data_IF_483201175552
#
_entry.id   IF_483201175552
#
_cell.length_a   1.000
_cell.length_b   1.000
_cell.length_c   1.000
_cell.angle_alpha   90.00
_cell.angle_beta   90.00
_cell.angle_gamma   90.00
#
_symmetry.space_group_name_H-M   'P 1'
#
loop_
_entity.id
_entity.type
_entity.pdbx_description
1 polymer ?
#
# COMPACT_ATOMS: atom_id res chain seq x y z
N UNK A 1 4.78 5.44 -37.76
CA UNK A 1 5.03 4.49 -38.92
C UNK A 1 3.55 3.71 -38.72
N UNK A 2 2.38 3.52 -39.62
CA UNK A 2 1.28 2.78 -39.74
C UNK A 2 1.98 1.26 -40.16
N UNK A 3 1.52 0.10 -39.29
CA UNK A 3 0.46 -0.85 -39.36
C UNK A 3 0.82 -1.51 -40.84
N UNK A 4 1.38 -1.21 -41.54
CA UNK A 4 1.64 -1.85 -43.00
C UNK A 4 2.97 -1.99 -43.45
N UNK A 5 3.32 -3.40 -43.52
CA UNK A 5 4.76 -3.50 -43.47
C UNK A 5 4.85 -5.52 -43.78
N UNK A 6 3.70 -5.75 -45.12
CA UNK A 6 4.28 -7.17 -45.33
C UNK A 6 4.91 -8.32 -44.62
N UNK A 7 3.86 -9.04 -44.19
CA UNK A 7 4.29 -10.56 -43.76
C UNK A 7 5.45 -11.14 -44.59
N UNK A 8 7.03 -11.31 -44.65
CA UNK A 8 7.97 -12.12 -44.61
C UNK A 8 7.19 -13.86 -43.59
N UNK A 9 7.80 -14.79 -44.25
CA UNK A 9 7.20 -16.34 -43.64
C UNK A 9 8.10 -15.96 -42.27
N UNK A 10 9.44 -15.23 -42.01
CA UNK A 10 10.23 -14.72 -41.25
C UNK A 10 9.73 -13.98 -39.96
N UNK A 11 9.06 -13.20 -40.61
CA UNK A 11 7.96 -11.51 -39.79
C UNK A 11 6.79 -12.55 -38.92
N UNK A 12 5.93 -13.43 -39.68
CA UNK A 12 5.16 -14.47 -39.46
C UNK A 12 5.64 -15.00 -38.21
N UNK A 13 6.43 -15.79 -38.01
CA UNK A 13 6.97 -17.10 -37.08
C UNK A 13 7.39 -15.94 -36.03
N UNK A 14 7.61 -14.69 -36.05
CA UNK A 14 8.66 -13.75 -35.06
C UNK A 14 7.85 -13.27 -34.15
N UNK A 15 6.60 -12.55 -35.28
CA UNK A 15 5.38 -12.01 -34.40
C UNK A 15 4.36 -12.91 -33.77
N UNK A 16 4.53 -14.02 -34.14
CA UNK A 16 4.11 -15.20 -33.35
C UNK A 16 4.66 -15.89 -31.78
N UNK A 17 5.67 -15.48 -31.92
CA UNK A 17 6.46 -16.17 -30.85
C UNK A 17 6.55 -14.83 -29.92
N UNK A 18 6.52 -13.78 -30.11
CA UNK A 18 6.34 -12.39 -29.17
C UNK A 18 5.06 -11.83 -28.94
N UNK A 19 4.18 -12.62 -29.37
CA UNK A 19 2.80 -12.43 -28.90
C UNK A 19 2.30 -13.85 -28.17
N UNK A 20 3.01 -14.84 -28.74
CA UNK A 20 2.92 -16.24 -27.38
C UNK A 20 3.38 -15.89 -26.23
N UNK A 21 5.00 -15.49 -26.28
CA UNK A 21 5.53 -14.97 -25.36
C UNK A 21 4.82 -14.16 -23.83
N UNK A 22 3.94 -12.97 -24.87
CA UNK A 22 3.77 -11.90 -24.45
C UNK A 22 2.47 -13.14 -23.30
N UNK A 23 1.47 -13.37 -24.34
CA UNK A 23 0.42 -14.89 -23.70
C UNK A 23 0.77 -15.59 -22.56
N UNK A 24 1.91 -16.15 -22.46
CA UNK A 24 2.64 -17.22 -21.86
C UNK A 24 2.89 -16.49 -20.39
N UNK A 25 3.56 -14.86 -20.53
CA UNK A 25 4.45 -14.24 -19.38
C UNK A 25 2.83 -13.56 -18.79
N UNK A 26 1.82 -13.26 -19.71
CA UNK A 26 0.27 -12.48 -18.85
C UNK A 26 -0.11 -13.87 -18.13
N UNK A 27 0.06 -15.25 -18.12
CA UNK A 27 -0.89 -16.34 -17.34
C UNK A 27 0.25 -16.35 -16.20
N UNK A 28 1.83 -16.59 -16.37
CA UNK A 28 2.61 -16.55 -15.43
C UNK A 28 2.08 -15.39 -14.24
N UNK A 29 2.18 -14.03 -14.88
CA UNK A 29 1.42 -13.31 -13.65
C UNK A 29 0.02 -13.37 -13.07
N UNK A 30 -1.17 -13.73 -14.03
CA UNK A 30 -2.06 -14.52 -13.20
C UNK A 30 -1.58 -15.22 -11.77
N UNK A 31 -0.51 -16.58 -12.46
CA UNK A 31 -0.28 -17.64 -11.10
C UNK A 31 0.43 -16.67 -10.21
N UNK A 32 1.72 -15.68 -10.39
CA UNK A 32 2.23 -15.37 -9.68
C UNK A 32 1.09 -14.50 -8.41
N UNK A 33 -0.01 -13.67 -9.08
CA UNK A 33 -1.20 -13.00 -7.59
C UNK A 33 -1.83 -14.12 -6.86
N UNK A 34 -2.07 -15.80 -7.50
CA UNK A 34 -3.04 -16.86 -6.84
C UNK A 34 -1.72 -17.05 -5.93
N UNK A 35 -0.66 -17.44 -6.59
CA UNK A 35 0.44 -17.76 -5.65
C UNK A 35 0.78 -17.71 -4.26
N UNK A 36 0.75 -16.06 -4.82
CA UNK A 36 0.90 -14.94 -3.41
C UNK A 36 -0.27 -14.81 -2.69
N UNK A 37 -1.55 -15.43 -3.26
CA UNK A 37 -2.82 -15.48 -2.51
C UNK A 37 -2.64 -16.20 -1.15
N UNK A 38 -1.76 -16.96 -0.91
CA UNK A 38 -0.97 -17.87 -0.05
C UNK A 38 -0.13 -18.58 0.49
N UNK A 39 -0.18 -18.37 1.99
CA UNK A 39 1.86 -18.58 1.82
C UNK A 39 2.35 -19.38 1.71
N UNK A 40 1.80 -20.88 1.57
CA UNK A 40 2.67 -21.41 1.37
C UNK A 40 3.16 -21.75 0.19
N UNK A 41 2.34 -20.99 -1.08
CA UNK A 41 2.45 -21.23 -2.28
C UNK A 41 3.25 -19.59 -2.83
N UNK A 42 3.48 -19.12 -1.97
CA UNK A 42 3.99 -17.50 -1.90
C UNK A 42 5.57 -17.50 -3.01
N UNK A 43 6.13 -18.17 -2.50
CA UNK A 43 7.55 -18.72 -2.74
C UNK A 43 7.11 -18.91 -4.52
N UNK A 44 6.31 -19.65 -4.04
CA UNK A 44 6.14 -19.91 -6.33
C UNK A 44 5.91 -19.08 -6.86
N UNK A 45 4.32 -18.18 -6.20
CA UNK A 45 4.31 -17.22 -7.13
C UNK A 45 5.18 -16.12 -7.47
N UNK A 46 5.90 -15.25 -6.47
CA UNK A 46 6.89 -14.61 -6.69
C UNK A 46 8.09 -15.31 -8.09
N UNK A 47 8.02 -16.81 -7.81
CA UNK A 47 8.80 -17.31 -9.42
C UNK A 47 8.21 -17.26 -10.78
N UNK A 48 7.24 -17.30 -10.52
CA UNK A 48 6.25 -17.22 -11.56
C UNK A 48 6.22 -15.81 -12.12
N UNK A 49 5.97 -15.15 -11.09
CA UNK A 49 6.50 -13.27 -11.55
C UNK A 49 7.54 -12.64 -12.07
N UNK A 50 9.02 -13.70 -11.68
CA UNK A 50 9.95 -13.26 -11.90
C UNK A 50 10.41 -14.08 -13.11
N UNK A 51 9.67 -14.87 -13.61
CA UNK A 51 9.57 -16.13 -14.86
C UNK A 51 8.61 -14.89 -16.08
N UNK A 52 7.63 -14.60 -15.71
CA UNK A 52 6.79 -14.32 -16.37
C UNK A 52 7.74 -12.64 -17.04
N UNK A 53 8.25 -11.80 -16.22
CA UNK A 53 8.75 -10.57 -16.57
C UNK A 53 10.54 -11.08 -17.48
N UNK A 54 11.19 -11.85 -16.77
CA UNK A 54 11.62 -12.49 -18.24
C UNK A 54 11.47 -12.70 -19.34
N UNK A 55 10.65 -13.72 -19.13
CA UNK A 55 10.45 -13.49 -21.20
C UNK A 55 9.35 -12.50 -21.73
N UNK A 56 8.68 -11.31 -21.01
CA UNK A 56 8.45 -10.82 -22.02
C UNK A 56 9.31 -9.62 -22.31
N UNK A 57 10.91 -9.32 -20.97
CA UNK A 57 11.47 -8.68 -21.29
C UNK A 57 12.62 -9.67 -23.12
N UNK A 58 12.27 -10.72 -22.31
CA UNK A 58 13.43 -11.11 -23.70
C UNK A 58 12.76 -11.04 -24.80
N UNK A 59 11.44 -11.39 -25.09
CA UNK A 59 10.59 -11.32 -26.14
C UNK A 59 10.64 -9.94 -26.60
N UNK A 60 10.77 -8.66 -25.92
CA UNK A 60 10.54 -7.44 -26.55
C UNK A 60 11.77 -7.12 -27.40
N UNK A 61 13.16 -7.61 -26.64
CA UNK A 61 14.83 -7.75 -27.31
C UNK A 61 14.50 -7.85 -28.52
N UNK A 62 13.87 -9.18 -28.53
CA UNK A 62 13.95 -9.79 -29.74
C UNK A 62 13.15 -9.57 -30.85
N UNK A 63 12.15 -9.16 -29.97
CA UNK A 63 11.21 -7.97 -31.62
C UNK A 63 12.02 -6.73 -31.51
N UNK A 64 12.50 -5.87 -30.74
CA UNK A 64 13.60 -5.07 -31.16
C UNK A 64 14.50 -5.17 -31.95
N UNK A 65 15.32 -6.17 -31.85
CA UNK A 65 16.13 -6.70 -32.92
C UNK A 65 16.20 -7.04 -34.29
N UNK A 66 15.26 -7.90 -34.26
CA UNK A 66 14.70 -8.85 -35.62
C UNK A 66 13.57 -8.20 -36.13
N UNK A 67 13.31 -7.28 -35.96
CA UNK A 67 11.80 -6.54 -36.49
C UNK A 67 12.72 -4.84 -37.02
N UNK A 68 12.59 -4.73 -38.63
CA UNK A 68 13.43 -3.54 -39.64
C UNK A 68 13.14 -2.46 -38.62
N UNK A 69 14.03 -1.53 -38.49
CA UNK A 69 14.31 -0.40 -37.76
C UNK A 69 15.12 -0.69 -36.48
N UNK A 70 16.31 -1.34 -36.65
CA UNK A 70 17.15 -1.47 -35.73
C UNK A 70 18.25 -0.85 -36.06
N UNK A 71 18.74 -0.33 -35.18
CA UNK A 71 19.67 0.75 -35.00
C UNK A 71 20.53 0.50 -33.40
N UNK A 72 21.80 0.23 -33.83
CA UNK A 72 22.82 0.10 -32.28
C UNK A 72 22.66 1.07 -31.66
N UNK A 73 22.47 2.35 -31.80
CA UNK A 73 22.05 3.55 -30.72
C UNK A 73 21.07 3.11 -29.94
N UNK A 74 19.96 2.65 -30.89
CA UNK A 74 18.34 2.84 -29.92
C UNK A 74 19.08 1.45 -28.76
N UNK A 75 19.85 0.33 -29.38
CA UNK A 75 20.37 -0.64 -28.20
C UNK A 75 20.74 0.14 -27.03
N UNK A 76 21.87 0.99 -27.41
CA UNK A 76 22.54 1.59 -26.43
C UNK A 76 21.52 2.41 -25.41
N UNK A 77 21.04 3.31 -25.90
CA UNK A 77 19.84 4.08 -25.27
C UNK A 77 18.57 3.14 -24.53
N UNK A 78 18.38 2.18 -24.63
CA UNK A 78 17.29 1.20 -24.51
C UNK A 78 18.39 0.30 -22.99
N UNK A 79 19.40 -0.16 -23.09
CA UNK A 79 19.86 -1.36 -21.60
C UNK A 79 20.40 -0.40 -21.30
N UNK A 80 21.37 0.94 -21.36
CA UNK A 80 22.14 1.97 -20.32
C UNK A 80 20.89 2.29 -19.31
N UNK A 81 19.50 3.01 -19.70
CA UNK A 81 18.66 3.40 -18.87
C UNK A 81 18.21 2.15 -18.21
N UNK A 82 17.83 1.20 -18.53
CA UNK A 82 17.18 -0.11 -17.80
C UNK A 82 18.44 -0.91 -17.05
N UNK A 83 19.48 -0.98 -17.06
CA UNK A 83 21.30 -1.03 -15.86
C UNK A 83 21.18 -0.30 -14.75
N UNK A 84 20.92 1.01 -15.30
CA UNK A 84 20.96 1.86 -14.27
C UNK A 84 19.52 1.92 -13.32
N UNK A 85 18.28 1.79 -13.85
CA UNK A 85 17.21 2.02 -13.29
C UNK A 85 17.05 0.43 -12.61
N UNK A 86 17.46 -0.64 -13.14
CA UNK A 86 17.44 -2.02 -12.60
C UNK A 86 18.66 -2.02 -11.37
N UNK A 87 20.11 -1.57 -11.39
CA UNK A 87 20.72 -1.61 -10.61
C UNK A 87 20.66 -0.75 -9.21
N UNK A 88 19.29 0.61 -9.60
CA UNK A 88 19.19 1.42 -8.73
C UNK A 88 18.33 0.48 -7.87
N UNK A 89 17.08 0.21 -8.55
CA UNK A 89 15.82 -0.75 -7.65
C UNK A 89 16.53 -1.98 -7.12
N UNK A 90 17.33 -2.93 -7.31
CA UNK A 90 18.20 -3.42 -6.26
C UNK A 90 19.17 -3.52 -5.17
N UNK A 91 19.97 -1.99 -5.50
CA UNK A 91 20.07 -1.21 -3.84
C UNK A 91 19.25 -0.54 -3.41
N UNK A 92 18.26 -0.28 -4.14
CA UNK A 92 17.35 0.57 -2.84
C UNK A 92 16.56 -0.54 -2.05
N UNK A 93 16.07 -2.09 -2.79
CA UNK A 93 15.48 -2.85 -1.88
C UNK A 93 16.33 -4.16 -0.92
N UNK A 94 17.58 -4.05 -1.30
CA UNK A 94 18.25 -4.59 -0.43
C UNK A 94 18.66 -3.72 1.02
N UNK A 95 18.77 -2.65 1.22
CA UNK A 95 18.67 -1.65 1.84
C UNK A 95 17.54 -0.76 2.71
N UNK A 96 16.23 -0.95 2.31
CA UNK A 96 15.21 -0.21 2.97
C UNK A 96 14.94 -1.60 4.11
N UNK A 97 14.25 -0.82 5.36
CA UNK A 97 13.71 -1.54 6.16
C UNK A 97 12.83 -2.02 6.54
N UNK A 98 12.03 -3.00 6.87
CA UNK A 98 10.50 -3.52 6.69
C UNK A 98 9.57 -2.21 7.36
N UNK A 99 10.17 -1.38 7.95
CA UNK A 99 9.30 -0.33 8.43
C UNK A 99 9.04 0.69 7.41
N UNK A 100 10.06 0.80 6.80
CA UNK A 100 10.07 1.80 5.25
C UNK A 100 9.38 1.14 3.96
N UNK A 101 8.99 -0.10 4.14
CA UNK A 101 8.55 -0.30 3.19
C UNK A 101 7.08 0.33 2.29
N UNK A 102 6.33 1.07 3.17
CA UNK A 102 4.87 1.94 2.64
C UNK A 102 5.70 2.75 2.04
N UNK A 103 6.92 3.55 2.68
CA UNK A 103 7.23 4.66 1.49
C UNK A 103 8.10 4.18 0.20
N UNK A 104 8.90 3.06 0.44
CA UNK A 104 9.27 2.22 -1.18
C UNK A 104 8.26 2.32 -1.97
N UNK A 105 7.22 1.51 -1.41
CA UNK A 105 6.12 1.29 -2.55
C UNK A 105 5.67 2.52 -2.85
N UNK A 106 4.82 3.31 -2.36
CA UNK A 106 4.52 4.43 -3.05
C UNK A 106 5.84 5.54 -3.91
N UNK A 107 7.13 5.30 -3.89
CA UNK A 107 8.14 6.07 -4.83
C UNK A 107 8.24 4.79 -5.96
N UNK A 108 7.67 3.26 -5.56
CA UNK A 108 7.68 2.62 -7.02
C UNK A 108 6.74 3.04 -8.06
N UNK A 109 5.25 3.24 -7.31
CA UNK A 109 3.97 3.60 -8.12
C UNK A 109 4.42 5.04 -8.96
N UNK A 110 5.00 5.89 -8.24
CA UNK A 110 5.67 7.19 -8.72
C UNK A 110 6.33 6.93 -10.20
N UNK A 111 7.82 5.87 -10.27
CA UNK A 111 7.92 5.84 -11.47
C UNK A 111 7.15 5.17 -12.51
N UNK A 112 5.95 4.00 -11.94
CA UNK A 112 4.73 3.69 -12.95
C UNK A 112 4.07 4.87 -13.94
N UNK A 113 3.51 5.49 -12.72
CA UNK A 113 3.23 7.05 -13.15
C UNK A 113 3.91 7.44 -14.36
N UNK A 114 4.88 8.54 -13.85
CA UNK A 114 6.09 8.91 -14.71
C UNK A 114 6.26 8.05 -16.15
N UNK A 115 6.58 6.62 -16.07
CA UNK A 115 6.77 5.99 -17.29
C UNK A 115 5.42 5.96 -18.16
N UNK A 116 4.12 5.49 -17.78
CA UNK A 116 2.88 5.92 -18.53
C UNK A 116 2.86 6.88 -19.11
N UNK A 117 2.94 8.17 -18.57
CA UNK A 117 2.82 9.80 -19.07
C UNK A 117 3.87 9.56 -20.24
N UNK A 118 5.27 9.12 -19.85
CA UNK A 118 5.73 9.28 -21.19
C UNK A 118 5.99 8.26 -22.48
N UNK A 119 5.65 7.38 -21.96
CA UNK A 119 4.49 6.42 -22.73
C UNK A 119 3.75 6.96 -23.77
N UNK A 120 3.17 7.38 -23.22
CA UNK A 120 1.37 7.91 -23.79
C UNK A 120 2.35 9.34 -24.45
N UNK A 121 3.31 10.00 -24.26
CA UNK A 121 3.86 10.97 -25.33
C UNK A 121 4.21 10.85 -26.52
N UNK A 122 4.98 9.66 -25.95
CA UNK A 122 6.22 8.79 -27.02
C UNK A 122 5.11 8.38 -28.33
N UNK A 123 4.30 7.63 -28.00
CA UNK A 123 2.87 7.11 -28.43
C UNK A 123 1.80 8.32 -29.56
N UNK A 124 2.14 9.72 -28.82
CA UNK A 124 1.42 10.63 -29.83
C UNK A 124 2.23 11.08 -30.64
N UNK A 125 3.87 10.89 -30.31
CA UNK A 125 5.08 11.55 -31.41
C UNK A 125 4.77 10.37 -32.07
N UNK A 126 4.55 9.21 -32.41
CA UNK A 126 4.45 7.97 -33.61
C UNK A 126 3.36 8.40 -34.14
N UNK A 127 2.39 8.23 -33.30
CA UNK A 127 0.97 8.26 -34.09
C UNK A 127 0.86 9.33 -35.02
N UNK A 128 0.88 10.92 -34.27
CA UNK A 128 0.32 12.35 -34.54
C UNK A 128 -1.09 12.03 -34.37
N UNK A 129 -1.79 13.43 -35.27
CA UNK A 129 -3.21 13.53 -35.86
C UNK A 129 -4.14 12.58 -36.45
N UNK A 130 -3.09 11.39 -37.04
CA UNK A 130 -3.61 10.69 -38.02
C UNK A 130 -4.21 9.68 -36.84
N UNK A 131 -4.12 9.44 -36.05
CA UNK A 131 -4.57 8.11 -34.62
C UNK A 131 -6.00 8.37 -34.64
N UNK A 132 -6.52 6.69 -34.59
CA UNK A 132 -8.30 7.25 -34.11
C UNK A 132 -8.77 7.69 -33.27
N UNK A 133 -9.63 8.77 -32.83
CA UNK A 133 -9.81 8.82 -31.61
C UNK A 133 -10.21 8.03 -30.47
N UNK A 134 -9.90 6.77 -30.86
CA UNK A 134 -9.96 5.42 -29.55
C UNK A 134 -8.76 5.93 -29.05
N UNK A 135 -7.36 5.60 -30.13
CA UNK A 135 -5.87 5.46 -29.85
C UNK A 135 -6.03 7.27 -29.03
N UNK A 136 -6.32 8.21 -29.34
CA UNK A 136 -6.14 9.17 -29.00
C UNK A 136 -6.90 9.51 -27.73
N UNK A 137 -7.97 8.54 -27.29
CA UNK A 137 -8.35 8.46 -26.15
C UNK A 137 -7.83 7.69 -24.85
N UNK A 138 -7.40 6.64 -25.62
CA UNK A 138 -6.08 5.55 -24.41
C UNK A 138 -4.90 6.46 -24.45
N UNK A 139 -4.24 7.10 -24.72
CA UNK A 139 -3.38 8.55 -25.05
C UNK A 139 -3.61 8.94 -23.79
N UNK A 140 -4.50 10.27 -23.89
CA UNK A 140 -4.77 11.15 -22.74
C UNK A 140 -5.25 10.33 -21.52
N UNK A 141 -6.41 9.11 -21.69
CA UNK A 141 -6.48 8.25 -20.23
C UNK A 141 -5.24 8.00 -19.38
N UNK A 142 -4.44 7.63 -20.58
CA UNK A 142 -2.97 6.89 -20.01
C UNK A 142 -2.12 7.85 -19.28
N UNK A 143 -2.09 9.28 -19.94
CA UNK A 143 -1.25 9.97 -19.46
C UNK A 143 -1.94 11.31 -17.84
N UNK A 144 -3.64 10.99 -17.80
CA UNK A 144 -4.03 11.33 -17.04
C UNK A 144 -3.65 10.87 -15.59
N UNK A 145 -3.88 9.29 -15.81
CA UNK A 145 -4.09 8.19 -14.74
C UNK A 145 -2.59 8.46 -13.83
N UNK A 146 -1.64 8.23 -15.23
CA UNK A 146 -0.40 8.18 -14.81
C UNK A 146 0.38 9.62 -14.12
N UNK A 147 0.03 10.41 -14.38
CA UNK A 147 0.38 12.16 -14.10
C UNK A 147 -0.25 12.12 -12.61
N UNK A 148 -1.35 11.87 -12.29
CA UNK A 148 -2.14 11.97 -11.27
C UNK A 148 -1.19 11.20 -10.03
N UNK A 149 -0.97 9.79 -10.51
CA UNK A 149 -0.28 8.68 -9.96
C UNK A 149 0.95 9.27 -9.32
N UNK A 150 1.51 9.60 -10.32
CA UNK A 150 3.28 10.52 -10.11
C UNK A 150 3.08 10.96 -8.97
N UNK A 151 2.34 11.93 -9.10
CA UNK A 151 2.53 13.29 -8.27
C UNK A 151 1.83 12.85 -6.91
N UNK A 152 0.87 12.03 -6.83
CA UNK A 152 -0.09 11.70 -5.63
C UNK A 152 1.01 10.91 -4.88
N UNK A 153 1.75 10.09 -5.65
CA UNK A 153 2.67 8.81 -4.92
C UNK A 153 3.97 9.56 -4.40
N UNK A 154 4.27 10.90 -4.84
CA UNK A 154 5.46 11.65 -4.13
C UNK A 154 4.85 12.57 -3.03
N UNK A 155 3.83 12.75 -2.65
CA UNK A 155 3.00 13.38 -1.78
C UNK A 155 2.95 12.62 -0.66
N UNK A 156 2.36 10.65 -0.94
CA UNK A 156 1.96 10.10 -0.06
C UNK A 156 3.47 9.39 0.59
N UNK A 157 4.65 9.49 -0.13
CA UNK A 157 5.87 9.15 -0.05
C UNK A 157 6.32 10.04 1.37
N UNK A 158 5.90 11.61 0.51
CA UNK A 158 6.50 12.88 1.47
C UNK A 158 5.96 12.43 2.90
N UNK A 159 4.53 12.60 2.76
CA UNK A 159 4.01 12.11 4.16
C UNK A 159 4.49 11.23 5.11
N UNK A 160 4.38 9.86 4.58
CA UNK A 160 5.38 9.04 5.59
C UNK A 160 6.21 8.79 5.97
N UNK A 161 7.50 9.13 5.39
CA UNK A 161 8.54 9.32 5.28
C UNK A 161 8.80 10.95 6.63
N UNK A 162 8.02 11.24 6.93
CA UNK A 162 7.69 12.69 7.58
C UNK A 162 8.41 13.97 7.21
N UNK A 163 8.50 14.17 5.41
CA UNK A 163 9.01 15.03 4.89
C UNK A 163 8.07 16.05 4.91
N UNK A 164 6.56 15.60 4.74
CA UNK A 164 5.87 16.59 4.35
C UNK A 164 4.82 16.32 5.62
N UNK A 165 4.04 17.61 6.42
CA UNK A 165 3.22 17.26 6.98
C UNK A 165 1.99 15.94 6.75
N UNK A 166 1.47 15.41 7.93
CA UNK A 166 0.54 14.21 8.10
C UNK A 166 -0.39 14.96 7.89
N UNK A 167 -0.91 16.47 8.50
CA UNK A 167 -1.99 16.74 8.29
C UNK A 167 -2.67 17.24 7.08
N UNK A 168 -3.86 17.09 6.92
CA UNK A 168 -4.62 17.02 5.72
C UNK A 168 -4.18 18.92 5.44
N UNK A 169 -4.35 19.11 3.73
CA UNK A 169 -4.10 19.98 3.55
C UNK A 169 -5.79 20.65 2.81
N UNK A 170 -5.87 21.99 3.81
CA UNK A 170 -7.57 22.06 3.85
C UNK A 170 -7.47 23.64 2.93
N UNK A 171 -7.35 23.83 1.44
CA UNK A 171 -7.53 24.67 0.45
C UNK A 171 -8.92 25.23 0.78
N UNK A 172 -9.62 26.72 0.80
CA UNK A 172 -10.61 27.05 0.36
C UNK A 172 -11.34 26.37 -0.86
N UNK A 173 -12.65 25.57 -0.58
CA UNK A 173 -13.29 25.11 -1.63
C UNK A 173 -12.48 24.37 -2.44
N UNK A 174 -11.65 23.25 -1.49
CA UNK A 174 -10.64 22.16 -2.50
C UNK A 174 -11.69 21.23 -3.30
N UNK A 175 -13.17 21.19 -3.19
CA UNK A 175 -13.83 19.82 -3.76
C UNK A 175 -14.15 20.87 -5.20
N UNK A 176 -14.39 21.92 -5.15
CA UNK A 176 -14.45 22.78 -6.60
C UNK A 176 -13.04 22.80 -7.28
N UNK A 177 -12.32 22.92 -6.94
CA UNK A 177 -10.95 23.07 -7.40
C UNK A 177 -10.57 21.62 -8.00
N UNK A 178 -10.94 20.63 -7.13
CA UNK A 178 -10.69 19.42 -7.54
C UNK A 178 -11.50 19.16 -8.86
N UNK A 179 -12.71 19.64 -8.60
CA UNK A 179 -13.95 19.13 -10.09
C UNK A 179 -13.40 19.77 -10.87
N UNK A 180 -12.85 21.36 -11.00
CA UNK A 180 -12.85 22.55 -11.84
C UNK A 180 -11.36 21.36 -12.63
N UNK A 181 -10.41 21.55 -11.83
CA UNK A 181 -9.45 20.44 -12.91
C UNK A 181 -9.88 19.29 -13.45
N UNK A 182 -10.70 18.13 -12.81
CA UNK A 182 -11.31 17.67 -13.58
C UNK A 182 -11.68 17.77 -14.94
N UNK A 183 -12.91 18.70 -15.09
CA UNK A 183 -13.61 19.51 -16.14
C UNK A 183 -12.36 19.90 -17.32
N UNK A 184 -11.23 20.73 -16.86
CA UNK A 184 -10.35 20.90 -17.38
C UNK A 184 -9.49 19.49 -18.27
N UNK A 185 -9.04 18.59 -17.79
CA UNK A 185 -8.43 17.26 -17.61
C UNK A 185 -9.83 17.14 -19.01
N UNK A 186 -10.96 16.70 -18.58
CA UNK A 186 -11.89 16.46 -19.48
C UNK A 186 -11.57 16.91 -21.06
N UNK A 187 -11.93 18.46 -20.73
CA UNK A 187 -12.11 19.79 -21.64
C UNK A 187 -10.58 19.46 -22.56
N UNK A 188 -9.63 19.37 -22.31
CA UNK A 188 -8.30 19.17 -22.96
C UNK A 188 -8.09 17.69 -23.70
N UNK A 189 -8.62 16.74 -22.68
CA UNK A 189 -8.65 15.05 -23.58
C UNK A 189 -9.68 15.29 -24.84
N UNK A 190 -11.31 16.17 -25.07
CA UNK A 190 -11.90 16.57 -25.80
C UNK A 190 -11.61 17.34 -27.08
N UNK A 191 -10.38 18.20 -26.39
CA UNK A 191 -10.16 19.32 -27.27
C UNK A 191 -8.42 18.24 -28.44
N UNK A 192 -8.00 17.65 -27.88
CA UNK A 192 -7.19 16.90 -28.16
C UNK A 192 -7.26 15.62 -29.36
N UNK A 193 -8.45 15.33 -29.03
CA UNK A 193 -8.97 14.11 -29.77
C UNK A 193 -9.57 15.01 -31.44
N UNK A 194 -9.85 16.38 -31.29
CA UNK A 194 -10.26 17.39 -32.24
C UNK A 194 -9.69 18.01 -33.04
N UNK A 195 -8.13 18.17 -32.59
CA UNK A 195 -7.20 19.18 -32.95
C UNK A 195 -6.14 18.36 -34.26
N UNK A 196 -5.73 19.27 -35.35
CA UNK A 196 -4.76 18.60 -35.97
C UNK A 196 -3.38 19.25 -35.89
N UNK A 197 -2.37 18.47 -35.94
CA UNK A 197 -1.26 19.33 -36.55
C UNK A 197 -0.74 19.65 -35.63
N UNK A 198 0.63 20.64 -34.90
CA UNK A 198 1.53 21.07 -34.42
C UNK A 198 0.86 21.37 -33.06
N UNK A 199 -0.22 21.96 -32.96
CA UNK A 199 -1.08 22.79 -31.92
C UNK A 199 -1.53 21.63 -31.12
N UNK A 200 -1.97 20.16 -31.57
CA UNK A 200 -2.27 18.87 -30.92
C UNK A 200 -1.25 18.62 -29.55
N UNK A 201 -0.11 19.03 -29.38
CA UNK A 201 0.64 19.00 -28.65
C UNK A 201 0.25 20.20 -27.27
N UNK A 202 -0.72 20.90 -27.64
CA UNK A 202 -0.71 22.18 -26.46
C UNK A 202 -1.97 21.37 -25.47
N UNK A 203 -3.42 21.12 -25.70
CA UNK A 203 -3.98 20.34 -25.10
C UNK A 203 -3.62 19.04 -24.21
N UNK A 204 -2.67 18.40 -24.59
CA UNK A 204 -2.06 17.10 -24.47
C UNK A 204 -0.95 17.43 -23.11
N UNK A 205 -0.40 18.68 -23.45
CA UNK A 205 0.98 19.46 -22.46
C UNK A 205 -0.09 20.04 -21.04
N UNK A 206 -1.27 20.53 -21.70
CA UNK A 206 -2.28 20.73 -20.30
C UNK A 206 -2.94 19.97 -19.75
N UNK A 207 -3.23 18.83 -20.11
CA UNK A 207 -3.50 18.11 -19.55
C UNK A 207 -2.84 17.63 -18.50
N UNK A 208 -1.54 16.87 -19.31
CA UNK A 208 -0.78 16.49 -18.51
C UNK A 208 -0.34 17.69 -17.09
N UNK A 209 -0.59 18.74 -17.21
CA UNK A 209 0.08 19.28 -16.32
C UNK A 209 -1.41 19.49 -15.23
N UNK A 210 -2.45 19.65 -15.63
CA UNK A 210 -3.16 20.09 -14.22
C UNK A 210 -3.60 18.55 -14.08
N UNK A 211 -3.47 17.51 -14.90
CA UNK A 211 -3.54 16.12 -13.65
C UNK A 211 -2.16 15.91 -12.82
N UNK A 212 -1.04 16.65 -13.17
CA UNK A 212 0.10 16.50 -12.27
C UNK A 212 -0.17 17.42 -10.81
N UNK A 213 -1.25 18.73 -11.13
CA UNK A 213 -1.90 19.14 -10.12
C UNK A 213 -2.85 18.69 -9.11
N UNK A 214 -3.46 17.81 -10.09
CA UNK A 214 -4.93 17.24 -9.09
C UNK A 214 -4.37 16.14 -8.65
N UNK A 215 -3.43 15.41 -9.03
CA UNK A 215 -2.81 13.90 -8.24
C UNK A 215 -1.84 14.39 -6.89
N UNK A 216 -0.96 15.92 -6.64
CA UNK A 216 -0.68 16.70 -6.07
C UNK A 216 -1.66 16.89 -4.85
N UNK A 217 -2.57 17.57 -5.38
CA UNK A 217 -3.61 18.06 -4.66
C UNK A 217 -4.73 16.91 -3.61
N UNK A 218 -5.01 16.18 -4.69
CA UNK A 218 -6.20 15.25 -3.71
C UNK A 218 -4.94 14.40 -2.93
N UNK A 219 -4.13 13.95 -2.98
CA UNK A 219 -3.24 13.50 -2.01
C UNK A 219 -3.00 14.07 -0.84
N UNK A 220 -2.13 15.34 -1.02
CA UNK A 220 -2.07 16.71 -0.40
C UNK A 220 -3.22 17.32 0.80
N UNK A 221 -4.53 16.75 0.46
CA UNK A 221 -5.82 16.98 1.00
C UNK A 221 -6.30 15.57 1.68
N UNK A 222 -5.85 14.46 1.64
CA UNK A 222 -5.93 13.39 2.77
C UNK A 222 -4.78 13.77 3.77
N UNK A 223 -5.41 12.96 4.68
CA UNK A 223 -4.78 12.59 6.27
C UNK A 223 -3.86 11.64 6.27
N UNK A 224 -2.65 11.67 7.26
CA UNK A 224 -1.74 10.02 6.97
C UNK A 224 -2.58 8.81 7.46
N UNK A 225 -4.00 9.56 7.88
CA UNK A 225 -3.82 8.24 8.66
C UNK A 225 -4.49 7.02 7.43
N UNK A 226 -4.94 7.88 6.15
CA UNK A 226 -5.81 6.90 5.30
C UNK A 226 -4.37 6.88 3.93
N UNK A 227 -3.07 7.06 4.74
CA UNK A 227 -2.43 6.70 3.61
C UNK A 227 -1.99 5.46 3.08
N UNK A 228 -2.16 4.70 4.23
CA UNK A 228 -2.04 3.00 3.65
C UNK A 228 -3.53 2.83 2.82
N UNK A 229 -4.45 3.54 2.49
CA UNK A 229 -5.76 3.20 1.52
C UNK A 229 -5.46 3.90 0.47
N UNK A 230 -4.84 5.47 0.73
CA UNK A 230 -3.55 6.04 -0.44
C UNK A 230 -3.17 5.12 -1.43
N UNK A 231 -2.26 4.71 -0.84
CA UNK A 231 -1.23 4.04 -1.43
C UNK A 231 -1.58 2.61 -2.01
N UNK A 232 -2.77 2.16 -1.65
CA UNK A 232 -3.58 0.67 -2.29
C UNK A 232 -4.39 1.51 -3.31
N UNK A 233 -4.76 2.80 -3.58
CA UNK A 233 -5.58 3.56 -4.50
C UNK A 233 -4.30 3.62 -5.80
N UNK A 234 -3.25 4.42 -5.15
CA UNK A 234 -2.50 4.65 -6.28
C UNK A 234 -2.04 3.43 -7.24
N UNK A 235 -1.24 2.41 -6.16
CA UNK A 235 -1.21 0.60 -6.46
C UNK A 235 -2.22 0.55 -7.96
N UNK A 236 -3.79 0.79 -8.11
CA UNK A 236 -4.73 0.65 -8.86
C UNK A 236 -4.70 1.20 -9.82
N UNK A 237 -4.47 2.64 -9.36
CA UNK A 237 -4.23 3.79 -10.96
C UNK A 237 -2.86 3.26 -11.35
N UNK A 238 -1.79 3.05 -10.80
CA UNK A 238 -0.75 2.46 -11.75
C UNK A 238 -0.88 1.22 -12.60
N UNK A 239 -2.23 0.21 -11.83
CA UNK A 239 -2.57 -0.68 -13.05
C UNK A 239 -2.95 -0.10 -14.45
N UNK A 240 -4.25 0.35 -14.01
CA UNK A 240 -4.61 1.26 -14.92
C UNK A 240 -4.11 2.08 -16.13
N UNK A 241 -3.19 2.98 -15.50
CA UNK A 241 -2.31 3.34 -16.29
C UNK A 241 -1.25 2.14 -17.18
N UNK A 242 -0.80 1.56 -16.70
CA UNK A 242 -0.16 0.64 -17.46
C UNK A 242 -1.12 -0.45 -18.53
N UNK A 243 -2.02 -0.59 -18.13
CA UNK A 243 -2.83 -1.20 -19.31
C UNK A 243 -3.61 0.11 -20.42
N UNK A 244 -3.69 1.42 -20.09
CA UNK A 244 -4.17 2.09 -21.07
C UNK A 244 -2.70 2.37 -21.97
N UNK A 245 -1.61 2.44 -21.23
CA UNK A 245 -0.24 2.26 -21.86
C UNK A 245 -0.10 0.66 -22.84
N UNK A 246 -0.50 0.09 -22.39
CA UNK A 246 -0.40 -0.98 -23.12
C UNK A 246 -1.59 -1.23 -24.22
N UNK A 247 -3.03 -0.55 -24.54
CA UNK A 247 -3.66 -0.54 -25.25
C UNK A 247 -3.29 0.56 -26.19
N UNK A 248 -2.69 2.13 -26.11
CA UNK A 248 -2.02 2.56 -26.77
C UNK A 248 -0.64 1.77 -27.39
N UNK A 249 0.01 1.21 -27.26
CA UNK A 249 1.22 -0.06 -27.62
C UNK A 249 0.51 -0.96 -28.39
N UNK A 250 -0.81 -1.65 -28.09
CA UNK A 250 -0.97 -2.46 -28.45
C UNK A 250 -0.09 -3.73 -27.97
N UNK A 251 0.20 -3.88 -26.85
CA UNK A 251 0.93 -4.71 -26.32
C UNK A 251 -0.13 -5.62 -25.06
N UNK A 252 -0.70 -6.73 -25.58
CA UNK A 252 -1.42 -7.65 -24.54
C UNK A 252 -0.85 -7.79 -23.07
N UNK A 253 0.34 -8.01 -23.06
CA UNK A 253 1.15 -8.26 -21.40
C UNK A 253 0.69 -7.33 -20.79
N UNK A 254 0.98 -6.12 -21.06
CA UNK A 254 0.25 -5.06 -20.00
C UNK A 254 -0.93 -4.71 -20.19
N UNK A 255 -1.72 -5.04 -20.92
CA UNK A 255 -3.44 -4.78 -20.46
C UNK A 255 -3.35 -5.89 -19.29
N UNK A 256 -3.02 -7.13 -19.36
CA UNK A 256 -3.49 -7.81 -18.66
C UNK A 256 -2.82 -7.44 -17.34
N UNK A 257 -1.65 -7.19 -17.39
CA UNK A 257 -0.96 -7.14 -15.96
C UNK A 257 -1.15 -5.93 -15.50
N UNK A 258 -1.62 -4.85 -16.34
CA UNK A 258 -2.34 -3.66 -15.68
C UNK A 258 -3.71 -3.77 -15.17
N UNK A 259 -4.46 -4.30 -15.96
CA UNK A 259 -5.70 -5.24 -15.31
C UNK A 259 -5.64 -5.53 -14.02
N UNK A 260 -4.92 -6.46 -13.97
CA UNK A 260 -5.02 -7.40 -12.85
C UNK A 260 -4.68 -6.80 -11.51
N UNK A 261 -3.14 -6.00 -12.04
CA UNK A 261 -2.97 -4.93 -10.50
C UNK A 261 -4.05 -3.52 -10.06
N UNK A 262 -4.56 -2.96 -11.43
CA UNK A 262 -5.44 -2.29 -11.33
C UNK A 262 -6.73 -2.74 -10.46
N UNK A 263 -7.53 -3.79 -10.52
CA UNK A 263 -8.67 -4.37 -9.52
C UNK A 263 -8.24 -4.90 -8.05
N UNK A 264 -6.83 -5.74 -8.61
CA UNK A 264 -6.09 -6.03 -6.91
C UNK A 264 -6.13 -4.75 -6.46
N UNK A 265 -5.46 -3.68 -6.95
CA UNK A 265 -5.42 -2.70 -5.75
C UNK A 265 -6.85 -1.83 -5.41
N UNK A 266 -8.05 -1.76 -6.03
CA UNK A 266 -9.14 -0.92 -6.11
C UNK A 266 -9.69 -2.05 -4.89
N UNK A 267 -9.77 -3.44 -5.09
CA UNK A 267 -10.39 -4.45 -4.15
C UNK A 267 -9.57 -3.91 -2.69
N UNK A 268 -8.39 -3.93 -2.87
CA UNK A 268 -7.40 -4.33 -1.69
C UNK A 268 -7.88 -2.82 -0.66
N UNK A 269 -8.47 -1.52 -1.25
CA UNK A 269 -8.62 -0.36 -0.92
C UNK A 269 -10.10 -0.50 -0.25
N UNK A 270 -10.85 -0.81 -1.18
CA UNK A 270 -12.12 -0.94 -0.38
C UNK A 270 -11.94 -1.99 0.90
N UNK A 271 -11.70 -3.17 1.12
CA UNK A 271 -11.29 -4.09 2.15
C UNK A 271 -10.77 -2.97 3.41
N UNK A 272 -9.48 -2.17 2.97
CA UNK A 272 -8.77 -1.61 4.11
C UNK A 272 -10.01 -0.43 4.60
N UNK A 273 -10.70 0.24 3.71
CA UNK A 273 -11.65 1.38 3.94
C UNK A 273 -13.23 0.44 5.07
N UNK A 274 -13.26 -0.17 4.69
CA UNK A 274 -14.49 -1.70 5.35
C UNK A 274 -13.81 -2.21 6.79
N UNK A 275 -11.95 -1.87 7.02
CA UNK A 275 -11.97 -2.06 8.02
C UNK A 275 -11.60 -1.24 9.02
N UNK A 276 -12.12 0.13 8.79
CA UNK A 276 -11.47 1.56 8.95
C UNK A 276 -12.89 1.77 9.49
N UNK A 277 -14.04 1.20 9.09
CA UNK A 277 -15.25 1.70 9.15
C UNK A 277 -15.18 3.12 8.65
N UNK A 278 -14.51 3.81 7.41
CA UNK A 278 -14.88 4.44 6.52
C UNK A 278 -15.11 4.27 5.00
N UNK A 279 -16.17 4.88 4.79
CA UNK A 279 -16.21 4.81 2.89
C UNK A 279 -15.55 5.33 2.28
N UNK A 280 -15.49 4.87 0.93
CA UNK A 280 -14.42 4.80 0.47
C UNK A 280 -14.27 6.39 -0.12
N UNK A 281 -15.47 6.84 -0.63
CA UNK A 281 -15.32 7.89 -1.07
C UNK A 281 -15.20 9.05 -0.20
N UNK A 282 -15.48 9.16 1.11
CA UNK A 282 -14.66 10.04 2.17
C UNK A 282 -13.29 10.38 2.59
N UNK A 283 -12.38 9.06 2.12
CA UNK A 283 -11.24 9.10 1.87
C UNK A 283 -10.66 9.47 0.81
N UNK A 284 -10.95 9.24 -0.53
CA UNK A 284 -10.86 10.22 -1.79
C UNK A 284 -10.70 11.34 -1.74
N UNK A 285 -12.41 11.98 -1.22
CA UNK A 285 -12.46 13.61 -1.27
C UNK A 285 -11.86 14.37 0.38
N UNK A 286 -10.91 13.62 1.05
CA UNK A 286 -10.62 14.23 2.04
C UNK A 286 -11.28 14.09 3.23
N UNK A 287 -12.75 14.23 3.50
CA UNK A 287 -13.16 14.57 4.69
C UNK A 287 -14.83 14.22 4.37
N UNK A 288 -15.26 12.82 5.03
CA UNK A 288 -16.61 13.15 5.78
C UNK A 288 -15.84 12.27 7.14
N UNK A 289 -15.75 13.15 8.55
CA UNK A 289 -14.99 12.47 9.62
C UNK A 289 -14.66 14.08 10.48
N UNK A 290 -14.86 15.32 9.58
CA UNK A 290 -15.18 16.45 10.66
C UNK A 290 -16.49 16.32 11.30
N UNK A 291 -17.26 15.41 11.66
CA UNK A 291 -18.23 15.54 13.00
C UNK A 291 -17.14 16.08 13.93
N UNK A 292 -17.35 17.20 14.24
CA UNK A 292 -16.70 18.00 15.38
C UNK A 292 -15.83 17.14 16.29
N UNK A 293 -15.14 16.38 16.83
CA UNK A 293 -14.95 15.81 17.51
C UNK A 293 -15.52 16.48 18.95
N UNK A 294 -16.69 15.29 19.85
CA UNK A 294 -17.43 16.07 21.02
C UNK A 294 -15.80 15.59 21.55
N UNK A 295 -15.94 17.15 22.08
CA UNK A 295 -14.82 17.09 23.48
C UNK A 295 -16.05 16.57 24.69
N UNK A 296 -15.89 15.17 24.46
CA UNK A 296 -16.36 14.25 25.98
C UNK A 296 -15.21 14.90 26.59
N UNK A 297 -15.71 15.19 28.03
CA UNK A 297 -14.62 15.15 29.39
C UNK A 297 -13.97 13.83 28.94
N UNK A 298 -12.38 13.74 28.81
CA UNK A 298 -11.78 12.52 28.83
C UNK A 298 -11.96 11.12 29.86
N UNK A 299 -11.61 10.56 29.68
CA UNK A 299 -12.53 9.59 30.73
C UNK A 299 -11.63 9.47 32.34
N UNK A 300 -12.36 9.98 32.95
CA UNK A 300 -11.69 10.09 34.37
C UNK A 300 -11.64 9.21 34.89
N UNK A 301 -10.42 8.64 34.88
CA UNK A 301 -9.78 7.50 36.02
C UNK A 301 -8.64 7.18 36.29
N UNK A 302 -8.79 6.74 37.57
CA UNK A 302 -6.68 5.84 38.01
C UNK A 302 -5.97 5.23 36.81
N UNK A 303 -4.93 5.68 36.41
CA UNK A 303 -4.39 4.83 35.76
C UNK A 303 -3.61 3.67 36.68
N UNK A 304 -3.21 2.38 36.94
CA UNK A 304 -2.46 1.57 37.63
C UNK A 304 -1.79 1.08 36.53
N UNK A 305 -0.18 1.48 37.03
CA UNK A 305 1.31 1.30 36.31
C UNK A 305 1.68 -0.37 36.87
N UNK A 306 2.51 -0.82 36.10
CA UNK A 306 3.21 -2.27 36.53
C UNK A 306 4.55 -2.25 35.97
N UNK A 307 5.57 -2.86 36.54
CA UNK A 307 6.85 -2.75 36.04
C UNK A 307 7.00 -4.16 35.54
N UNK A 308 8.22 -3.94 34.32
CA UNK A 308 8.37 -5.30 34.21
C UNK A 308 8.30 -6.74 34.89
N UNK A 309 9.31 -6.55 36.18
CA UNK A 309 9.82 -7.99 36.95
C UNK A 309 8.47 -8.27 37.43
N UNK A 310 7.33 -7.46 37.97
CA UNK A 310 6.43 -8.40 38.42
C UNK A 310 5.29 -8.61 37.49
N UNK A 311 4.78 -7.86 36.12
CA UNK A 311 4.66 -8.64 34.35
C UNK A 311 5.36 -10.22 35.03
N UNK A 312 6.38 -9.95 34.18
CA UNK A 312 7.43 -11.38 34.63
C UNK A 312 6.76 -12.28 35.39
N UNK A 313 6.42 -11.96 36.52
CA UNK A 313 6.21 -13.25 37.30
C UNK A 313 5.09 -13.40 36.74
N UNK A 314 3.78 -12.49 36.64
CA UNK A 314 2.48 -12.89 36.59
C UNK A 314 2.65 -14.00 34.82
N UNK A 315 3.22 -13.23 33.97
CA UNK A 315 3.43 -14.40 32.68
C UNK A 315 3.72 -15.31 32.93
N UNK A 316 4.84 -15.89 34.15
CA UNK A 316 5.08 -17.16 34.25
C UNK A 316 4.40 -18.37 34.77
N UNK A 317 3.17 -17.59 35.70
CA UNK A 317 1.90 -18.26 36.06
C UNK A 317 0.70 -18.00 35.03
N UNK A 318 0.64 -17.71 34.31
CA UNK A 318 -0.25 -17.65 32.83
C UNK A 318 -0.66 -19.10 32.31
N UNK A 319 -1.89 -19.30 31.95
CA UNK A 319 -1.79 -20.42 31.00
C UNK A 319 -2.15 -20.04 29.25
N UNK A 320 -2.94 -19.17 29.19
CA UNK A 320 -2.92 -17.97 28.42
C UNK A 320 -2.57 -16.86 27.92
N UNK A 321 -2.07 -16.34 26.47
CA UNK A 321 -1.39 -15.28 26.72
C UNK A 321 -2.06 -14.85 24.83
N UNK A 322 -2.52 -13.25 24.66
CA UNK A 322 -2.44 -13.18 23.81
C UNK A 322 -1.79 -11.62 23.50
N UNK A 323 -0.90 -11.54 22.37
CA UNK A 323 -0.46 -10.00 21.65
C UNK A 323 -0.81 -10.17 21.11
N UNK A 324 -1.31 -8.46 21.24
CA UNK A 324 -1.89 -7.82 20.45
C UNK A 324 -0.96 -6.51 20.00
N UNK A 325 -0.02 -6.81 18.61
CA UNK A 325 1.03 -5.81 18.03
C UNK A 325 -0.22 -4.86 17.52
N UNK A 326 1.09 -3.03 17.64
CA UNK A 326 0.58 -2.14 17.15
C UNK A 326 1.86 -1.55 16.15
N UNK A 327 1.57 -0.19 15.57
CA UNK A 327 2.62 0.51 15.18
C UNK A 327 3.75 0.96 15.68
N UNK A 328 3.28 1.07 17.18
CA UNK A 328 4.58 1.33 18.50
C UNK A 328 5.75 0.15 18.10
N UNK A 329 5.39 -1.21 18.53
CA UNK A 329 5.80 -2.72 18.31
C UNK A 329 7.00 -2.08 16.80
N UNK A 330 6.47 -2.04 15.80
CA UNK A 330 7.80 -1.74 14.37
C UNK A 330 8.40 -0.50 14.49
N UNK A 331 7.72 0.57 14.90
CA UNK A 331 9.05 2.03 15.19
C UNK A 331 10.08 1.54 16.29
N UNK A 332 9.60 0.99 17.79
CA UNK A 332 10.57 0.31 18.44
C UNK A 332 11.61 -0.63 18.19
N UNK A 333 11.30 -1.04 16.68
CA UNK A 333 12.33 -2.23 16.34
C UNK A 333 11.87 -3.97 17.25
N UNK A 334 10.81 -4.04 18.04
CA UNK A 334 10.52 -4.58 18.98
C UNK A 334 9.91 -6.34 18.78
N UNK A 335 9.74 -6.43 17.26
CA UNK A 335 9.64 -7.47 16.50
C UNK A 335 9.94 -8.53 17.42
N UNK A 336 11.63 -8.76 17.14
CA UNK A 336 12.76 -9.87 17.67
C UNK A 336 12.51 -9.99 19.24
N UNK A 337 12.41 -9.02 20.34
CA UNK A 337 12.67 -9.52 21.89
C UNK A 337 10.51 -10.01 21.54
N UNK A 338 9.51 -9.42 21.23
CA UNK A 338 8.64 -10.04 21.47
C UNK A 338 8.18 -11.52 20.59
N UNK A 339 8.99 -12.39 19.39
CA UNK A 339 9.02 -13.52 19.35
C UNK A 339 10.14 -13.89 20.38
N UNK A 340 10.79 -13.17 20.68
CA UNK A 340 11.64 -14.61 22.02
C UNK A 340 11.08 -14.54 23.26
N UNK A 341 10.59 -13.45 23.23
CA UNK A 341 8.77 -13.53 24.54
C UNK A 341 7.99 -14.40 24.24
N UNK A 342 7.69 -14.74 23.44
CA UNK A 342 6.43 -15.64 22.91
C UNK A 342 6.85 -17.04 22.76
N UNK A 343 8.09 -17.16 22.29
CA UNK A 343 8.99 -18.21 22.45
C UNK A 343 8.98 -18.79 23.61
N UNK A 344 9.47 -18.16 24.81
CA UNK A 344 10.44 -18.52 26.20
C UNK A 344 9.04 -18.83 26.74
N UNK A 345 7.27 -18.20 26.49
CA UNK A 345 6.50 -18.82 27.08
C UNK A 345 5.60 -19.74 27.12
N UNK A 346 5.96 -20.41 25.23
CA UNK A 346 5.23 -21.31 24.98
C UNK A 346 6.48 -22.70 25.32
N UNK A 347 7.84 -22.60 25.18
CA UNK A 347 8.46 -22.93 25.76
C UNK A 347 8.30 -23.66 27.70
N UNK A 348 7.33 -22.77 27.81
CA UNK A 348 7.30 -22.56 29.58
C UNK A 348 5.94 -23.34 29.74
N UNK A 349 5.27 -23.88 28.15
CA UNK A 349 3.55 -24.56 28.24
C UNK A 349 2.55 -23.33 28.29
N UNK A 350 3.17 -22.44 28.11
CA UNK A 350 2.23 -21.27 28.15
C UNK A 350 1.37 -21.61 26.44
N UNK A 351 0.17 -21.29 26.37
CA UNK A 351 -0.38 -21.46 24.82
C UNK A 351 -0.47 -19.76 24.35
N UNK A 352 0.27 -19.33 23.38
CA UNK A 352 0.88 -17.89 23.20
C UNK A 352 0.29 -17.59 21.59
N UNK A 353 -0.73 -16.90 21.20
CA UNK A 353 -1.52 -16.63 20.47
C UNK A 353 -0.97 -14.74 20.08
N UNK A 354 -0.73 -14.70 18.71
CA UNK A 354 -1.19 -12.96 18.26
C UNK A 354 -2.10 -12.75 17.63
N UNK A 355 -2.92 -11.47 17.65
CA UNK A 355 -4.00 -11.45 17.60
C UNK A 355 -3.93 -10.06 16.34
N UNK A 356 -3.96 -10.42 15.32
CA UNK A 356 -3.64 -9.21 14.28
C UNK A 356 -5.03 -8.23 13.55
N UNK A 357 -5.11 -6.98 14.52
CA UNK A 357 -5.94 -6.30 13.50
C UNK A 357 -5.64 -5.63 11.84
N UNK A 358 -6.38 -6.38 11.08
CA UNK A 358 -5.98 -5.79 9.39
C UNK A 358 -5.62 -4.59 9.29
N UNK A 359 -5.84 -3.15 10.00
CA UNK A 359 -5.11 -1.89 9.84
C UNK A 359 -3.93 -1.25 10.93
N UNK A 360 -3.39 -2.38 11.49
CA UNK A 360 -2.32 -2.56 12.43
C UNK A 360 -0.88 -2.15 11.30
N UNK A 361 -0.76 -0.79 12.02
CA UNK A 361 1.01 -0.32 11.25
C UNK A 361 0.19 0.59 10.02
N UNK A 362 1.21 0.75 8.85
CA UNK A 362 1.44 1.44 7.96
C UNK A 362 0.89 1.17 6.48
N UNK A 363 0.65 -0.50 6.40
CA UNK A 363 0.55 -0.74 5.15
C UNK A 363 -0.16 -2.51 5.16
N UNK A 364 -1.10 -2.71 4.67
CA UNK A 364 -1.76 -4.00 4.75
C UNK A 364 -0.90 -5.03 5.32
N UNK A 365 -0.87 -5.89 6.22
CA UNK A 365 -0.29 -7.01 6.93
C UNK A 365 0.94 -6.56 7.43
N UNK A 366 0.76 -5.30 7.57
CA UNK A 366 1.88 -4.91 7.92
C UNK A 366 2.94 -5.86 9.34
N UNK A 367 2.01 -5.94 10.29
CA UNK A 367 2.01 -6.52 11.38
C UNK A 367 2.45 -8.29 10.98
N UNK A 368 2.07 -8.42 10.00
CA UNK A 368 2.63 -10.44 9.70
C UNK A 368 3.58 -10.08 9.35
N UNK A 369 4.24 -9.46 8.36
CA UNK A 369 5.71 -9.03 8.02
C UNK A 369 6.58 -9.21 8.68
N UNK A 370 6.37 -8.28 9.90
CA UNK A 370 7.47 -7.77 10.99
C UNK A 370 7.42 -9.32 11.37
N UNK A 371 6.56 -10.06 12.15
CA UNK A 371 6.40 -11.61 12.96
C UNK A 371 7.06 -12.31 11.60
N UNK A 372 6.81 -12.50 10.47
CA UNK A 372 7.62 -13.22 9.76
C UNK A 372 9.20 -13.23 10.12
N UNK A 373 9.70 -12.04 9.83
CA UNK A 373 11.05 -11.44 9.86
C UNK A 373 11.59 -11.71 10.99
N UNK A 374 10.70 -12.06 12.42
CA UNK A 374 11.13 -12.73 13.78
C UNK A 374 11.48 -14.01 13.49
N UNK A 375 10.56 -14.35 12.46
CA UNK A 375 10.47 -15.79 12.80
C UNK A 375 9.57 -16.30 13.60
N UNK A 376 8.46 -15.87 14.10
CA UNK A 376 6.85 -16.06 14.69
C UNK A 376 6.10 -17.34 13.44
N UNK A 377 5.91 -18.62 14.08
CA UNK A 377 5.29 -19.39 13.49
C UNK A 377 4.13 -18.88 13.36
N UNK A 378 3.48 -19.24 12.08
CA UNK A 378 2.39 -18.78 11.47
C UNK A 378 1.21 -19.53 11.98
N UNK A 379 0.84 -20.68 12.45
CA UNK A 379 0.01 -21.06 13.02
C UNK A 379 -0.74 -20.70 14.46
N UNK A 380 0.12 -19.66 15.20
CA UNK A 380 -0.13 -18.48 16.36
C UNK A 380 -0.53 -17.48 15.65
N UNK A 381 -0.61 -16.88 14.70
CA UNK A 381 -0.70 -15.60 14.01
C UNK A 381 -2.34 -15.86 13.70
N UNK A 382 -3.24 -15.21 14.41
CA UNK A 382 -4.35 -15.29 14.23
C UNK A 382 -4.89 -13.79 13.46
N UNK A 383 -5.98 -13.66 12.67
CA UNK A 383 -6.90 -12.62 12.10
C UNK A 383 -7.50 -12.51 13.23
N UNK A 384 -7.80 -10.71 13.43
CA UNK A 384 -9.01 -10.49 14.69
C UNK A 384 -10.63 -10.94 14.57
N UNK A 385 -10.56 -11.77 13.18
CA UNK A 385 -12.26 -12.32 12.96
C UNK A 385 -12.53 -14.15 13.58
N UNK A 386 -10.78 -14.44 13.79
CA UNK A 386 -10.63 -15.66 14.09
C UNK A 386 -10.45 -15.72 15.79
N UNK A 387 -9.92 -14.83 16.39
CA UNK A 387 -9.59 -14.73 17.70
C UNK A 387 -10.20 -13.46 18.75
N UNK A 388 -11.11 -12.73 18.12
CA UNK A 388 -12.09 -12.06 18.97
C UNK A 388 -12.88 -12.63 19.89
N UNK A 389 -13.68 -14.21 19.51
CA UNK A 389 -14.24 -14.53 20.86
C UNK A 389 -13.62 -15.34 21.73
N UNK A 390 -11.97 -15.25 21.83
CA UNK A 390 -11.15 -15.97 22.40
C UNK A 390 -10.67 -15.01 23.92
N UNK A 391 -10.69 -13.72 23.61
CA UNK A 391 -10.13 -13.14 24.13
C UNK A 391 -11.02 -13.18 26.26
N UNK A 392 -12.01 -13.54 25.89
CA UNK A 392 -12.68 -13.66 27.37
C UNK A 392 -11.57 -15.32 28.07
N UNK A 393 -11.33 -15.58 27.40
CA UNK A 393 -10.57 -16.77 28.07
C UNK A 393 -9.02 -16.80 28.18
N UNK A 394 -8.52 -15.48 27.83
CA UNK A 394 -7.03 -15.55 27.84
C UNK A 394 -6.76 -14.81 29.60
N UNK A 395 -5.87 -15.44 29.84
CA UNK A 395 -5.16 -15.03 31.28
C UNK A 395 -4.75 -13.45 31.37
N UNK A 396 -3.81 -13.36 30.29
CA UNK A 396 -3.10 -11.87 30.18
C UNK A 396 -2.99 -11.89 28.59
N UNK A 397 -3.02 -10.29 28.57
CA UNK A 397 -3.36 -9.97 27.19
C UNK A 397 -2.31 -8.47 26.62
N UNK A 398 -1.41 -8.32 26.17
CA UNK A 398 0.01 -7.80 25.84
C UNK A 398 -0.30 -7.11 24.77
N UNK A 399 -0.46 -5.55 25.21
CA UNK A 399 -1.23 -4.61 23.93
C UNK A 399 -0.03 -4.36 23.88
N UNK A 400 0.87 -4.07 22.47
CA UNK A 400 2.28 -3.99 22.31
C UNK A 400 2.11 -3.19 21.04
N UNK A 401 2.04 -1.64 21.38
CA UNK A 401 2.31 -0.63 20.85
C UNK A 401 0.87 -0.18 19.94
N UNK A 402 -0.31 -0.74 20.48
CA UNK A 402 -1.24 -0.96 19.42
C UNK A 402 -2.29 0.52 20.37
N UNK A 403 -3.07 1.10 19.46
CA UNK A 403 -4.00 2.14 20.68
C UNK A 403 -5.23 2.17 19.88
N UNK A 404 -5.65 2.61 18.44
CA UNK A 404 -6.65 2.78 17.91
C UNK A 404 -7.58 1.61 17.69
N UNK A 405 -6.24 0.40 17.35
CA UNK A 405 -6.89 -0.98 17.23
C UNK A 405 -7.20 -1.51 18.58
N UNK A 406 -7.57 -1.01 19.22
CA UNK A 406 -7.89 -1.66 20.94
C UNK A 406 -8.76 -1.03 21.34
N UNK A 407 -9.34 0.37 20.99
CA UNK A 407 -9.92 1.25 21.83
C UNK A 407 -11.34 1.35 21.74
N UNK A 408 -12.09 1.05 22.65
CA UNK A 408 -13.52 0.51 23.04
C UNK A 408 -14.26 1.55 22.83
N UNK A 409 -13.75 3.11 22.67
CA UNK A 409 -14.61 3.86 22.08
C UNK A 409 -15.49 3.84 20.66
N UNK A 410 -14.88 2.53 19.92
CA UNK A 410 -15.01 2.54 18.47
C UNK A 410 -16.67 1.77 18.61
N UNK A 411 -16.94 1.40 19.77
CA UNK A 411 -18.00 1.20 20.24
C UNK A 411 -19.44 1.60 20.73
N UNK A 412 -18.86 2.85 20.79
CA UNK A 412 -19.66 4.55 21.39
C UNK A 412 -20.04 4.93 19.73
N UNK A 413 -21.07 5.83 19.77
CA UNK A 413 -21.91 6.53 18.83
C UNK A 413 -21.00 8.04 19.01
N UNK A 414 -20.74 8.13 17.91
CA UNK A 414 -20.37 10.23 17.85
C UNK A 414 -18.52 10.13 17.94
N UNK A 415 -17.65 9.03 17.98
CA UNK A 415 -16.27 9.24 18.01
C UNK A 415 -15.36 9.37 16.63
N UNK A 416 -14.56 9.86 16.22
CA UNK A 416 -13.97 9.44 15.21
C UNK A 416 -14.08 8.13 13.94
N UNK A 417 -13.81 7.40 15.93
CA UNK A 417 -13.59 5.97 15.20
C UNK A 417 -14.60 5.30 15.18
N UNK A 418 -16.02 5.72 15.33
CA UNK A 418 -17.06 4.57 15.91
C UNK A 418 -17.53 3.89 14.85
N UNK A 419 -17.69 2.70 15.25
CA UNK A 419 -18.04 1.52 14.14
C UNK A 419 -16.68 0.71 13.63
N UNK A 420 -15.58 1.02 13.83
CA UNK A 420 -14.41 0.31 13.45
C UNK A 420 -14.32 -0.84 13.98
N UNK A 421 -14.24 -1.65 13.40
CA UNK A 421 -13.74 -3.35 14.17
C UNK A 421 -12.65 -3.22 14.88
N UNK A 422 -12.75 -3.61 16.15
CA UNK A 422 -11.46 -3.87 16.37
C UNK A 422 -11.05 -4.59 17.62
N UNK A 423 -10.41 -4.92 18.26
CA UNK A 423 -9.71 -6.03 18.93
C UNK A 423 -10.47 -6.08 20.26
N UNK A 424 -11.15 -6.92 20.76
CA UNK A 424 -11.79 -6.64 22.19
C UNK A 424 -10.68 -6.77 23.39
N UNK A 425 -10.04 -6.78 23.28
CA UNK A 425 -8.74 -7.01 24.28
C UNK A 425 -9.01 -6.80 25.95
N UNK A 426 -10.20 -5.70 26.13
CA UNK A 426 -10.75 -5.47 27.48
C UNK A 426 -11.73 -6.63 27.86
N UNK A 427 -11.76 -7.67 26.92
CA UNK A 427 -12.48 -8.93 28.14
C UNK A 427 -11.78 -10.08 28.28
N UNK A 428 -10.26 -9.59 28.09
CA UNK A 428 -9.30 -10.52 28.75
C UNK A 428 -9.27 -10.13 30.44
N UNK A 429 -8.85 -11.69 31.57
CA UNK A 429 -9.03 -11.40 32.48
C UNK A 429 -7.99 -10.14 32.95
N UNK A 430 -6.23 -10.22 32.31
CA UNK A 430 -5.89 -8.53 32.56
C UNK A 430 -4.86 -8.29 31.26
N UNK A 431 -5.23 -7.01 31.03
CA UNK A 431 -4.55 -6.53 30.18
C UNK A 431 -3.37 -5.13 30.29
N UNK A 432 -2.32 -5.58 29.63
CA UNK A 432 -0.96 -4.71 29.80
C UNK A 432 -0.89 -4.12 28.62
N UNK A 433 -0.90 -3.07 28.84
CA UNK A 433 -0.50 -1.61 27.56
C UNK A 433 1.33 -1.51 27.35
N UNK A 434 1.78 -1.82 26.34
CA UNK A 434 2.67 -1.30 26.42
C UNK A 434 3.00 0.35 25.82
N UNK A 435 3.77 1.28 26.32
CA UNK A 435 3.70 2.73 25.84
C UNK A 435 4.45 3.85 26.46
N UNK A 436 5.41 4.86 25.17
CA UNK A 436 5.89 5.38 26.21
C UNK A 436 5.38 6.80 26.75
N UNK A 437 3.84 7.05 26.59
CA UNK A 437 3.14 8.57 26.88
C UNK A 437 1.75 8.09 26.80
N UNK A 438 0.87 8.99 27.32
CA UNK A 438 -0.49 9.26 27.31
C UNK A 438 -0.75 9.69 25.73
N UNK A 439 0.33 9.81 24.99
CA UNK A 439 -0.36 10.64 23.36
C UNK A 439 -1.14 9.86 22.82
N UNK A 440 -2.25 10.62 22.26
CA UNK A 440 -3.13 9.79 21.00
C UNK A 440 -2.71 8.84 20.35
N UNK A 441 -3.45 8.09 19.64
CA UNK A 441 -3.14 7.19 18.62
C UNK A 441 -2.76 7.97 16.89
N UNK A 442 -3.28 7.16 16.35
CA UNK A 442 -3.49 7.98 14.95
C UNK A 442 -4.73 8.96 14.95
N UNK A 443 -5.89 8.38 15.28
CA UNK A 443 -7.26 9.09 15.27
C UNK A 443 -7.31 10.15 16.37
N UNK A 444 -6.47 10.38 16.87
CA UNK A 444 -6.55 12.08 18.21
C UNK A 444 -7.53 11.70 18.82
N UNK A 445 -7.90 10.69 19.07
CA UNK A 445 -9.25 10.09 20.29
C UNK A 445 -7.95 9.46 21.61
N UNK A 446 -8.60 9.85 22.61
CA UNK A 446 -8.12 9.23 23.97
C UNK A 446 -9.10 7.29 23.64
N UNK A 447 -8.22 7.03 24.66
CA UNK A 447 -8.73 5.20 25.07
C UNK A 447 -8.96 4.95 26.17
N UNK A 448 -10.62 4.71 26.47
CA UNK A 448 -11.06 4.50 27.67
C UNK A 448 -10.31 3.16 28.26
N UNK A 449 -9.43 2.28 27.38
CA UNK A 449 -9.19 0.67 27.87
C UNK A 449 -7.97 1.36 29.06
N UNK A 450 -7.08 2.11 28.76
CA UNK A 450 -6.24 2.64 29.85
C UNK A 450 -6.78 2.84 31.29
N UNK A 451 -7.76 3.41 31.44
CA UNK A 451 -8.23 3.47 32.62
C UNK A 451 -9.49 2.50 33.27
N UNK A 452 -9.28 1.16 32.91
CA UNK A 452 -9.91 -0.20 32.37
C UNK A 452 -9.27 -0.77 34.19
N UNK A 453 -10.31 -1.41 34.85
CA UNK A 453 -9.91 -2.19 36.05
C UNK A 453 -8.85 -3.34 36.41
N UNK A 454 -9.21 -3.81 35.02
CA UNK A 454 -8.19 -4.97 34.54
C UNK A 454 -6.94 -4.56 33.56
N UNK A 455 -6.82 -3.41 33.28
CA UNK A 455 -5.60 -2.93 32.45
C UNK A 455 -4.42 -2.07 33.54
N UNK A 456 -3.41 -2.34 32.98
CA UNK A 456 -2.01 -1.88 33.85
C UNK A 456 -1.23 -1.61 32.70
N UNK A 457 -1.05 -0.12 33.06
CA UNK A 457 0.14 0.41 32.12
C UNK A 457 1.88 -0.18 32.18
N UNK A 458 2.37 -0.48 31.29
CA UNK A 458 3.61 -0.29 31.39
C UNK A 458 4.39 1.03 30.53
N UNK A 459 4.67 1.56 30.86
CA UNK A 459 5.55 2.86 30.47
C UNK A 459 7.26 2.62 29.96
N UNK A 460 7.26 3.01 28.88
CA UNK A 460 8.73 2.37 28.25
C UNK A 460 8.71 2.46 26.75
N UNK A 461 10.25 2.45 26.17
CA UNK A 461 10.27 2.31 24.64
C UNK A 461 9.86 0.63 24.84
N UNK A 462 9.08 0.15 23.68
CA UNK A 462 8.37 -1.18 23.67
C UNK A 462 9.70 -2.22 23.82
N UNK A 463 10.50 -2.01 23.12
CA UNK A 463 11.78 -2.66 23.22
C UNK A 463 12.64 -3.43 24.13
N UNK A 464 12.80 -1.72 24.90
CA UNK A 464 13.66 -1.63 26.39
C UNK A 464 12.81 -2.73 27.11
N UNK A 465 11.47 -2.45 27.09
CA UNK A 465 10.28 -2.89 27.76
C UNK A 465 10.40 -4.55 27.89
N UNK A 466 10.13 -5.18 26.48
CA UNK A 466 10.14 -6.18 26.32
C UNK A 466 11.16 -7.00 26.58
N UNK A 467 12.52 -6.40 26.27
CA UNK A 467 13.79 -7.20 26.59
C UNK A 467 14.14 -6.93 28.13
N UNK A 468 13.48 -6.52 28.94
CA UNK A 468 13.46 -6.69 30.00
C UNK A 468 12.90 -7.42 30.62
N UNK A 469 11.66 -7.88 30.04
CA UNK A 469 10.45 -9.06 30.40
C UNK A 469 11.10 -10.30 29.99
N UNK A 470 11.75 -10.11 28.81
CA UNK A 470 12.83 -11.33 28.69
C UNK A 470 13.60 -11.77 29.48
N UNK A 471 14.27 -11.02 30.09
CA UNK A 471 15.46 -11.01 31.06
C UNK A 471 15.26 -11.30 32.46
N UNK A 472 13.51 -11.00 32.55
CA UNK A 472 12.79 -11.82 34.07
C UNK A 472 12.36 -12.83 33.66
N UNK A 473 12.21 -13.00 32.95
CA UNK A 473 11.69 -14.92 32.58
C UNK A 473 12.64 -15.93 32.35
#
# INVERSE_FOLDING_TARGET
MTSTLLIAPMAGSLVNFVNASFIISGLLFIFALAGLSKFETSKKGNAYGILGMVIAIIATIVALVKLPGYSPVSMVLLFIPMLIGGAFGVWKALKVEMTGMPELIAQLHSFVGLAAVLIGFNAFAEEGTGASTFQLSEIWIGIFIGALTFTGSLVAWGKLSGKVPSKPLTLPGRNWINLGLLVVIIGCGIWFSNVSGGIAWLPLVLLALASLFLGFHLVAAIGGADMPVVISMLNSYSGWAAAFSGFSLHIPVLIVTGALVGFSGAILSYIMCQAMNRSFVSVILGGFGDAPAVEGDGPDGEITEIKADELASQLSDASSVIIAPGYGMAVAQAQYPVAELAKKLRDKGVDVRFAIHPVAGRLPGHMNVLLAEAHVPYDIVMEMDEINDDFADADIVLVIGANDTVNPAAMDPGTPISGMPVLHVWEGHEVVVFKRSMKPGYAGVENPLFFADNTRMLFGDAKASVDALVTAL
#
